data_IF_593718454829
#
_entry.id   IF_593718454829
#
_cell.length_a   1.000
_cell.length_b   1.000
_cell.length_c   1.000
_cell.angle_alpha   90.00
_cell.angle_beta   90.00
_cell.angle_gamma   90.00
#
_symmetry.space_group_name_H-M   'P 1'
#
loop_
_entity.id
_entity.type
_entity.pdbx_description
1 polymer ?
#
# COMPACT_ATOMS: atom_id res chain seq x y z
N UNK A 1 51.24 41.81 -6.03
CA UNK A 1 49.56 41.00 -6.36
C UNK A 1 49.59 40.09 -5.50
N UNK A 2 48.80 40.28 -4.37
CA UNK A 2 48.42 38.87 -3.57
C UNK A 2 46.84 38.42 -4.05
N UNK A 3 47.06 37.34 -4.88
CA UNK A 3 45.81 36.56 -5.10
C UNK A 3 44.98 35.68 -3.79
N UNK A 4 43.82 36.51 -2.92
CA UNK A 4 42.73 35.89 -1.83
C UNK A 4 41.96 34.52 -3.21
N UNK A 5 42.38 33.03 -2.98
CA UNK A 5 41.64 32.35 -2.91
C UNK A 5 40.63 32.35 -2.35
N UNK A 6 38.86 33.05 -2.38
CA UNK A 6 37.75 32.71 -1.23
C UNK A 6 37.55 31.15 -1.78
N UNK A 7 37.71 29.88 -1.19
CA UNK A 7 36.76 29.02 -0.81
C UNK A 7 35.53 29.35 -0.53
N UNK A 8 34.70 29.17 -1.34
CA UNK A 8 32.78 29.61 -1.27
C UNK A 8 32.65 28.08 -0.28
N UNK A 9 32.32 28.16 1.16
CA UNK A 9 31.83 26.82 1.38
C UNK A 9 30.03 26.76 1.07
N UNK A 10 30.00 25.44 0.47
CA UNK A 10 28.68 25.22 -0.26
C UNK A 10 27.90 24.80 1.05
N UNK A 11 27.14 25.46 1.80
CA UNK A 11 26.44 24.59 2.72
C UNK A 11 25.85 23.93 2.06
N UNK A 12 25.58 22.99 2.07
CA UNK A 12 24.16 21.73 1.48
C UNK A 12 23.03 21.81 2.42
N UNK A 13 21.99 22.65 1.93
CA UNK A 13 20.85 22.14 2.43
C UNK A 13 20.02 21.03 2.94
N UNK A 14 20.45 20.23 3.34
CA UNK A 14 19.51 19.09 3.39
C UNK A 14 18.50 18.80 3.20
N UNK A 15 17.80 18.39 2.36
CA UNK A 15 16.76 18.21 2.39
C UNK A 15 15.62 17.65 3.20
N UNK A 16 14.39 18.41 3.08
CA UNK A 16 13.35 18.07 4.61
C UNK A 16 13.85 16.41 4.54
N UNK A 17 13.54 15.78 5.49
CA UNK A 17 13.62 14.27 5.63
C UNK A 17 12.35 14.41 5.36
N UNK A 18 12.16 13.17 4.52
CA UNK A 18 10.76 11.97 4.18
C UNK A 18 9.95 11.71 5.37
N UNK A 19 8.99 12.07 5.94
CA UNK A 19 8.17 11.49 6.74
C UNK A 19 7.39 10.92 6.76
N UNK A 20 6.59 9.50 7.12
CA UNK A 20 5.79 9.10 6.92
C UNK A 20 4.56 8.73 8.49
N UNK A 21 3.35 8.67 8.02
CA UNK A 21 2.52 8.01 9.02
C UNK A 21 2.85 6.93 9.42
N UNK A 22 2.91 5.66 10.83
CA UNK A 22 2.16 4.25 11.30
C UNK A 22 1.46 4.68 12.24
N UNK A 23 0.77 3.03 12.07
CA UNK A 23 0.40 2.39 13.61
C UNK A 23 1.21 1.84 14.01
N UNK A 24 1.45 1.41 14.89
CA UNK A 24 1.80 0.59 16.06
C UNK A 24 0.84 -0.59 16.47
N UNK A 25 -0.03 -1.45 15.50
CA UNK A 25 -0.76 -2.49 15.84
C UNK A 25 -0.39 -3.53 17.30
N UNK A 26 0.85 -3.89 16.86
CA UNK A 26 1.31 -5.21 17.48
C UNK A 26 2.09 -4.79 18.96
N UNK A 27 2.36 -3.98 18.76
CA UNK A 27 3.18 -3.75 20.58
C UNK A 27 2.04 -3.90 21.66
N UNK A 28 1.97 -5.14 22.50
CA UNK A 28 1.67 -5.31 23.66
C UNK A 28 2.00 -4.38 24.86
N UNK A 29 2.99 -3.54 24.62
CA UNK A 29 3.25 -2.61 25.81
C UNK A 29 2.24 -1.57 26.05
N UNK A 30 2.12 -1.39 27.17
CA UNK A 30 0.70 -0.71 27.52
C UNK A 30 0.87 0.43 27.54
N UNK A 31 1.59 1.70 26.78
CA UNK A 31 1.44 2.89 26.78
C UNK A 31 1.45 3.30 25.00
N UNK A 32 1.51 2.28 24.06
CA UNK A 32 1.47 2.99 22.55
C UNK A 32 1.04 1.89 21.39
N UNK A 33 0.22 1.01 22.39
CA UNK A 33 -0.55 0.43 21.10
C UNK A 33 -1.93 0.92 20.58
N UNK A 34 -1.78 0.70 19.36
CA UNK A 34 -2.98 0.90 18.76
C UNK A 34 -2.83 2.85 18.21
N UNK A 35 -1.43 3.48 18.19
CA UNK A 35 -1.14 4.86 18.20
C UNK A 35 -0.66 5.28 16.56
N UNK A 36 -1.25 6.39 16.32
CA UNK A 36 -0.58 7.07 14.91
C UNK A 36 0.90 7.66 15.50
N UNK A 37 1.99 7.63 14.90
CA UNK A 37 3.36 7.78 15.13
C UNK A 37 3.57 8.21 13.76
N UNK A 38 4.27 9.64 14.10
CA UNK A 38 4.70 10.44 12.46
C UNK A 38 6.49 9.71 12.73
N UNK A 39 7.13 9.36 11.30
CA UNK A 39 8.13 8.46 11.40
C UNK A 39 9.21 9.17 10.64
N UNK A 40 10.28 9.92 11.13
CA UNK A 40 11.46 10.41 9.91
C UNK A 40 11.89 8.51 8.89
N UNK A 41 11.66 8.93 7.93
CA UNK A 41 12.20 7.63 7.16
C UNK A 41 13.38 6.93 7.19
N UNK A 42 15.01 8.16 7.21
CA UNK A 42 15.59 7.95 6.80
C UNK A 42 16.57 7.72 8.08
N UNK A 43 15.73 8.06 9.62
CA UNK A 43 16.26 7.69 10.65
C UNK A 43 15.58 6.65 11.49
N UNK A 44 14.10 6.46 11.27
CA UNK A 44 13.54 5.45 11.98
C UNK A 44 12.90 6.23 13.34
N UNK A 45 13.21 7.18 13.51
CA UNK A 45 12.64 8.28 14.65
C UNK A 45 11.50 8.45 14.70
N UNK A 46 10.29 7.55 15.35
CA UNK A 46 8.82 8.26 15.24
C UNK A 46 8.77 8.84 16.72
N UNK A 47 7.98 10.37 16.45
CA UNK A 47 7.07 10.39 17.62
C UNK A 47 5.67 10.21 17.57
N UNK A 48 5.15 10.17 19.08
CA UNK A 48 3.82 9.64 18.84
C UNK A 48 2.63 10.64 18.41
N UNK A 49 2.03 11.02 17.61
CA UNK A 49 0.47 11.82 17.41
C UNK A 49 -0.53 11.46 18.59
N UNK A 50 -0.46 10.40 18.64
CA UNK A 50 -1.51 10.38 19.57
C UNK A 50 -2.42 8.68 19.09
N UNK A 51 -3.60 8.69 20.09
CA UNK A 51 -4.03 7.08 20.34
C UNK A 51 -5.23 7.06 19.08
N UNK A 52 -5.33 5.80 18.59
CA UNK A 52 -6.28 5.87 17.51
C UNK A 52 -8.03 5.43 18.36
N UNK A 53 -7.90 5.14 19.45
CA UNK A 53 -9.16 5.38 20.50
C UNK A 53 -10.15 6.20 20.20
N UNK A 54 -11.20 6.26 20.28
CA UNK A 54 -12.30 7.31 20.91
C UNK A 54 -12.71 7.91 22.12
N UNK A 55 -12.31 7.05 23.02
CA UNK A 55 -12.18 7.33 24.57
C UNK A 55 -11.66 5.49 25.02
N UNK A 56 -11.70 5.91 26.67
CA UNK A 56 -11.12 4.73 27.47
C UNK A 56 -12.67 3.51 27.68
N UNK A 57 -13.47 3.77 27.18
CA UNK A 57 -14.52 2.34 27.42
C UNK A 57 -15.55 2.43 26.28
N UNK A 58 -15.08 2.45 25.25
CA UNK A 58 -15.39 2.33 23.84
C UNK A 58 -14.34 1.10 23.57
N UNK A 59 -14.31 -0.10 22.93
CA UNK A 59 -13.70 -1.21 22.79
C UNK A 59 -13.03 -0.20 21.63
N UNK A 60 -11.63 -0.32 21.60
CA UNK A 60 -10.78 0.90 20.67
C UNK A 60 -10.74 -0.17 19.27
N UNK A 61 -10.82 0.83 18.36
CA UNK A 61 -9.92 0.39 16.75
C UNK A 61 -8.64 -0.02 17.72
N UNK A 62 -8.39 -1.17 17.71
CA UNK A 62 -7.52 -1.64 18.36
C UNK A 62 -6.59 -2.39 17.22
N UNK A 63 -6.63 -2.69 16.22
CA UNK A 63 -5.80 -3.00 14.88
C UNK A 63 -5.66 -2.45 14.03
N UNK A 64 -5.31 -1.23 13.68
CA UNK A 64 -5.47 -0.63 12.60
C UNK A 64 -4.54 -0.95 11.59
N UNK A 65 -4.25 -1.99 10.97
CA UNK A 65 -3.14 -2.52 10.04
C UNK A 65 -2.40 -1.63 9.06
N UNK A 66 -3.81 -1.00 7.91
CA UNK A 66 -3.88 -0.16 6.98
C UNK A 66 -4.26 0.74 7.16
N UNK A 67 -2.84 1.98 6.19
CA UNK A 67 -2.91 3.28 6.19
C UNK A 67 -3.27 3.79 4.57
N UNK A 68 -3.83 4.86 4.65
CA UNK A 68 -3.77 5.43 3.24
C UNK A 68 -3.98 7.01 3.17
N UNK A 69 -3.52 7.73 2.12
CA UNK A 69 -3.92 9.40 2.21
C UNK A 69 -4.67 9.35 0.98
N UNK A 70 -5.96 9.98 1.37
CA UNK A 70 -7.00 10.56 0.31
C UNK A 70 -6.21 11.96 -0.89
N UNK A 71 -6.69 11.81 -1.64
CA UNK A 71 -5.79 13.15 -2.70
C UNK A 71 -5.99 14.93 -2.03
N UNK A 72 -7.18 14.82 -1.00
CA UNK A 72 -7.71 15.65 -0.39
C UNK A 72 -6.69 16.03 1.30
N UNK A 73 -5.65 15.12 1.46
CA UNK A 73 -4.91 15.10 2.28
C UNK A 73 -5.16 14.71 3.93
N UNK A 74 -6.76 13.72 3.57
CA UNK A 74 -7.28 12.93 4.61
C UNK A 74 -6.45 11.78 4.94
N UNK A 75 -6.43 11.47 5.88
CA UNK A 75 -5.28 10.23 6.62
C UNK A 75 -7.09 8.97 6.72
N UNK A 76 -6.92 8.11 5.89
CA UNK A 76 -7.92 7.23 6.01
C UNK A 76 -6.99 5.65 7.18
N UNK A 77 -7.56 4.77 7.72
CA UNK A 77 -7.62 3.72 7.83
C UNK A 77 -8.35 2.72 8.02
N UNK A 78 -7.75 0.96 8.09
CA UNK A 78 -9.01 0.31 8.61
C UNK A 78 -8.78 -0.68 9.68
N UNK A 79 -9.41 -0.80 10.43
CA UNK A 79 -9.12 -1.44 11.55
C UNK A 79 -9.81 -2.93 11.33
N UNK A 80 -8.65 -3.86 11.84
CA UNK A 80 -8.99 -5.59 11.46
C UNK A 80 -10.08 -5.91 12.54
N UNK A 81 -9.70 -5.99 14.00
CA UNK A 81 -10.79 -6.47 14.68
C UNK A 81 -12.12 -5.91 14.23
N UNK A 82 -12.68 -4.67 13.90
CA UNK A 82 -13.75 -4.32 14.13
C UNK A 82 -14.16 -4.24 13.00
N UNK A 83 -13.20 -4.80 11.49
CA UNK A 83 -13.53 -4.24 10.34
C UNK A 83 -13.92 -3.43 9.76
N UNK A 84 -13.58 -1.91 10.35
CA UNK A 84 -13.93 -0.48 10.03
C UNK A 84 -13.21 0.69 9.42
N UNK A 85 -13.56 0.99 8.25
CA UNK A 85 -12.81 1.86 7.12
C UNK A 85 -13.34 3.48 8.48
N UNK A 86 -11.81 3.93 8.56
CA UNK A 86 -11.47 5.02 9.38
C UNK A 86 -11.27 5.94 8.91
N UNK A 87 -11.70 7.35 9.00
CA UNK A 87 -10.73 8.46 9.13
C UNK A 87 -10.20 9.04 10.30
N UNK A 88 -8.57 9.11 10.09
CA UNK A 88 -7.53 9.87 11.06
C UNK A 88 -7.41 11.10 11.03
N UNK A 89 -7.09 11.84 12.73
CA UNK A 89 -6.65 13.15 12.25
C UNK A 89 -5.20 13.01 12.47
N UNK A 90 -4.92 14.01 11.66
CA UNK A 90 -3.59 13.67 11.66
C UNK A 90 -2.44 14.76 12.78
N UNK A 91 -3.17 15.42 13.74
CA UNK A 91 -2.83 16.56 14.66
C UNK A 91 -3.09 15.18 15.86
N UNK A 92 -4.17 14.91 16.62
CA UNK A 92 -4.55 14.40 17.64
C UNK A 92 -4.17 12.45 17.60
N UNK A 93 -4.58 11.97 16.20
CA UNK A 93 -4.17 10.55 16.22
C UNK A 93 -5.93 9.82 16.30
N UNK A 94 -6.77 10.51 16.79
CA UNK A 94 -8.22 10.18 16.76
C UNK A 94 -8.68 9.70 15.32
N UNK A 95 -9.21 8.49 15.59
CA UNK A 95 -10.50 8.06 14.46
C UNK A 95 -11.63 8.01 14.40
N UNK A 96 -12.11 7.91 13.63
CA UNK A 96 -13.59 8.05 13.73
C UNK A 96 -14.07 7.01 12.36
N UNK A 97 -15.36 6.44 12.57
CA UNK A 97 -15.98 5.65 11.36
C UNK A 97 -16.05 6.56 10.27
N UNK A 98 -15.95 6.19 8.84
CA UNK A 98 -16.20 7.01 7.89
C UNK A 98 -17.95 7.73 7.92
N UNK A 99 -18.77 6.74 8.23
CA UNK A 99 -20.29 6.95 8.42
C UNK A 99 -20.39 6.64 9.86
N UNK A 100 -19.72 6.99 10.62
CA UNK A 100 -20.20 6.97 12.15
C UNK A 100 -20.60 5.39 12.35
N UNK A 101 -20.30 4.24 11.78
CA UNK A 101 -20.35 2.94 12.48
C UNK A 101 -19.38 1.80 12.17
N UNK A 102 -19.50 1.25 13.38
CA UNK A 102 -18.48 -0.01 13.13
C UNK A 102 -19.12 -0.71 12.57
N UNK A 103 -17.54 -1.05 11.31
CA UNK A 103 -17.92 -2.29 11.04
C UNK A 103 -18.78 -2.39 9.33
N UNK A 104 -18.24 -0.83 9.21
CA UNK A 104 -19.12 -0.05 8.06
C UNK A 104 -18.38 -1.12 6.64
N UNK A 105 -17.43 -1.58 6.73
CA UNK A 105 -16.68 -2.73 5.75
C UNK A 105 -17.51 -3.53 5.15
N UNK A 106 -18.77 -3.88 6.06
CA UNK A 106 -19.81 -5.05 5.84
C UNK A 106 -18.88 -6.91 6.00
N UNK A 107 -17.99 -6.80 6.28
CA UNK A 107 -17.24 -7.84 6.11
C UNK A 107 -16.92 -8.49 7.42
N UNK A 108 -16.89 -9.94 7.59
CA UNK A 108 -17.34 -10.80 8.76
C UNK A 108 -16.37 -10.35 9.83
N UNK A 109 -16.66 -10.22 10.91
CA UNK A 109 -15.70 -9.34 12.36
C UNK A 109 -14.87 -11.06 12.72
N UNK A 110 -15.21 -12.12 12.37
CA UNK A 110 -15.07 -13.01 12.38
C UNK A 110 -13.39 -14.33 11.87
N UNK A 111 -12.87 -13.08 11.35
CA UNK A 111 -11.83 -13.63 10.23
C UNK A 111 -10.47 -12.71 10.63
N UNK A 112 -9.81 -13.05 10.52
CA UNK A 112 -8.39 -11.68 10.76
C UNK A 112 -8.60 -11.82 8.78
N UNK A 113 -8.28 -10.24 8.46
CA UNK A 113 -7.66 -10.29 7.13
C UNK A 113 -6.26 -9.44 6.90
N UNK A 114 -5.54 -8.77 7.19
CA UNK A 114 -4.45 -7.82 7.54
C UNK A 114 -4.03 -7.08 6.69
N UNK A 115 -4.95 -5.80 7.12
CA UNK A 115 -5.11 -5.15 5.62
C UNK A 115 -4.06 -4.24 5.47
N UNK A 116 -3.71 -4.33 4.30
CA UNK A 116 -3.02 -3.23 3.15
C UNK A 116 -4.31 -1.98 3.10
N UNK A 117 -3.70 -0.75 2.56
CA UNK A 117 -4.68 0.38 2.25
C UNK A 117 -4.23 1.44 1.33
N UNK A 118 -5.06 1.65 0.13
CA UNK A 118 -4.74 2.46 -0.82
C UNK A 118 -5.58 3.37 -1.84
N UNK A 119 -5.08 4.65 -1.86
CA UNK A 119 -6.27 5.24 -3.12
C UNK A 119 -5.11 5.53 -4.45
N UNK A 120 -5.79 4.61 -5.41
CA UNK A 120 -5.51 5.04 -6.87
C UNK A 120 -5.81 6.29 -7.18
N UNK A 121 -4.77 6.68 -8.59
CA UNK A 121 -5.22 8.14 -8.80
C UNK A 121 -6.24 8.27 -9.71
N UNK A 122 -7.38 7.46 -9.78
CA UNK A 122 -8.63 7.79 -10.01
C UNK A 122 -9.59 8.32 -8.55
N UNK A 123 -9.42 7.58 -7.51
CA UNK A 123 -9.72 8.40 -6.09
C UNK A 123 -10.49 7.24 -5.76
N UNK A 124 -10.30 6.01 -6.67
CA UNK A 124 -10.71 4.63 -5.83
C UNK A 124 -9.60 4.22 -4.75
N UNK A 125 -10.73 3.85 -3.34
CA UNK A 125 -9.85 3.24 -2.14
C UNK A 125 -10.05 1.76 -2.30
N UNK A 126 -8.24 1.03 -2.49
CA UNK A 126 -8.38 -0.23 -2.05
C UNK A 126 -8.26 -0.89 -0.49
N UNK A 127 -8.43 -2.04 -0.62
CA UNK A 127 -8.14 -2.82 0.84
C UNK A 127 -7.78 -4.33 0.18
N UNK A 128 -6.02 -4.87 0.34
CA UNK A 128 -5.74 -6.13 0.55
C UNK A 128 -5.77 -7.07 2.08
N UNK A 129 -6.37 -8.18 1.64
CA UNK A 129 -6.33 -8.84 2.65
C UNK A 129 -5.13 -9.80 2.45
N UNK A 130 -4.58 -9.84 3.26
CA UNK A 130 -3.25 -10.80 2.84
C UNK A 130 -3.85 -12.61 3.37
N UNK A 131 -4.68 -12.79 4.30
CA UNK A 131 -5.06 -13.95 4.80
C UNK A 131 -6.00 -14.52 3.57
N UNK A 132 -6.67 -13.83 3.02
CA UNK A 132 -7.71 -14.19 1.93
C UNK A 132 -6.87 -13.87 0.55
N UNK A 133 -5.60 -13.61 0.32
CA UNK A 133 -5.19 -13.43 -0.40
C UNK A 133 -6.06 -12.57 -1.73
N UNK A 134 -6.83 -11.50 -0.98
CA UNK A 134 -7.96 -10.85 -2.10
C UNK A 134 -7.88 -9.46 -1.90
N UNK A 135 -8.46 -8.83 -2.73
CA UNK A 135 -8.58 -7.27 -3.54
C UNK A 135 -10.24 -6.98 -3.28
N UNK A 136 -10.30 -5.82 -2.25
CA UNK A 136 -11.55 -5.33 -2.17
C UNK A 136 -11.53 -4.21 -2.61
N UNK A 137 -12.61 -3.15 -3.19
CA UNK A 137 -13.12 -2.18 -3.44
C UNK A 137 -13.83 -1.31 -2.58
N UNK A 138 -13.30 -0.39 -1.66
CA UNK A 138 -14.07 0.19 -0.46
C UNK A 138 -14.56 1.64 -1.39
N UNK A 139 -15.81 2.03 -0.55
CA UNK A 139 -16.57 3.36 -0.48
C UNK A 139 -16.11 3.97 0.26
N UNK A 140 -14.96 5.16 -0.19
CA UNK A 140 -14.50 6.31 1.03
C UNK A 140 -15.21 6.77 1.89
N UNK A 141 -16.50 6.93 1.67
CA UNK A 141 -17.73 7.89 1.84
C UNK A 141 -18.88 6.87 3.35
N UNK A 142 -18.98 5.98 2.88
CA UNK A 142 -19.64 4.78 3.69
C UNK A 142 -19.09 2.93 4.29
N UNK A 143 -17.36 3.07 3.90
CA UNK A 143 -16.69 2.05 4.38
C UNK A 143 -16.92 0.56 3.54
N UNK A 144 -18.12 0.91 2.99
CA UNK A 144 -18.62 -0.97 2.41
C UNK A 144 -17.55 -1.28 0.97
N UNK A 145 -17.09 -2.66 1.62
CA UNK A 145 -16.19 -3.18 0.80
C UNK A 145 -17.08 -3.91 -0.46
N UNK A 146 -16.36 -4.19 -1.53
CA UNK A 146 -17.17 -4.71 -3.16
C UNK A 146 -15.57 -5.98 -3.08
N UNK A 147 -15.22 -7.31 -3.29
CA UNK A 147 -14.68 -7.93 -3.86
C UNK A 147 -14.43 -7.65 -5.25
N UNK A 148 -12.91 -7.90 -5.40
CA UNK A 148 -12.66 -7.52 -6.44
C UNK A 148 -11.94 -8.97 -6.95
N UNK A 149 -12.67 -9.26 -8.28
CA UNK A 149 -12.30 -10.51 -8.69
C UNK A 149 -13.36 -11.64 -8.30
N UNK A 150 -12.27 -12.70 -7.86
CA UNK A 150 -12.84 -14.01 -6.72
C UNK A 150 -12.03 -13.99 -5.22
N UNK A 151 -12.73 -14.40 -4.41
CA UNK A 151 -11.23 -14.91 -3.19
C UNK A 151 -10.31 -15.13 -3.31
N UNK A 152 -9.28 -14.85 -3.30
CA UNK A 152 -7.79 -15.65 -3.52
C UNK A 152 -6.89 -14.95 -4.65
N UNK A 153 -7.46 -14.37 -5.60
CA UNK A 153 -7.22 -13.77 -6.84
C UNK A 153 -6.17 -13.29 -6.80
N UNK A 154 -5.46 -12.25 -5.51
CA UNK A 154 -4.33 -11.87 -5.72
C UNK A 154 -3.00 -13.10 -5.73
N UNK A 155 -3.53 -14.31 -5.69
CA UNK A 155 -2.55 -15.52 -5.56
C UNK A 155 -1.20 -15.03 -4.29
N UNK A 156 -0.98 -14.13 -3.81
CA UNK A 156 0.21 -13.76 -2.75
C UNK A 156 -0.37 -13.52 -1.42
N UNK A 157 0.24 -13.16 -0.29
CA UNK A 157 -0.40 -12.69 0.89
C UNK A 157 0.10 -10.77 1.01
N UNK A 158 -0.79 -10.39 0.36
CA UNK A 158 -0.39 -9.07 0.19
C UNK A 158 -0.93 -8.30 1.30
N UNK A 159 0.24 -7.76 2.46
CA UNK A 159 -0.09 -6.97 3.32
C UNK A 159 -0.20 -5.11 3.30
N UNK A 160 0.59 -4.77 2.41
CA UNK A 160 0.88 -3.13 2.14
C UNK A 160 0.42 -3.15 0.21
N UNK A 161 0.05 -2.03 0.56
CA UNK A 161 -0.34 -1.61 -1.00
C UNK A 161 -0.15 0.27 -1.21
N UNK A 162 0.88 0.40 -2.15
CA UNK A 162 0.77 1.94 -2.76
C UNK A 162 0.14 2.29 -4.63
N UNK A 163 -0.18 3.26 -4.35
CA UNK A 163 -0.38 3.36 -5.40
C UNK A 163 0.43 5.18 -6.42
N UNK A 164 0.58 4.54 -7.51
CA UNK A 164 1.31 5.76 -8.25
C UNK A 164 0.83 5.77 -9.81
N UNK A 165 0.98 6.99 -10.58
CA UNK A 165 0.52 7.44 -11.78
C UNK A 165 0.26 6.08 -12.65
N UNK A 166 1.29 4.73 -12.60
CA UNK A 166 1.81 3.92 -13.43
C UNK A 166 0.82 2.74 -12.81
N UNK A 167 0.36 2.82 -11.55
CA UNK A 167 -0.60 1.30 -11.12
C UNK A 167 -0.57 1.61 -9.59
N UNK A 168 -0.96 0.26 -9.08
CA UNK A 168 -1.02 0.08 -7.50
C UNK A 168 0.15 -0.74 -7.69
N UNK A 169 0.83 -0.94 -6.71
CA UNK A 169 1.55 -1.54 -6.14
C UNK A 169 1.45 -2.56 -4.52
N UNK A 170 2.19 -3.59 -4.57
CA UNK A 170 2.02 -4.68 -3.26
C UNK A 170 3.53 -5.24 -2.81
N UNK A 171 3.23 -5.59 -1.36
CA UNK A 171 4.68 -6.13 -0.74
C UNK A 171 3.87 -7.44 -0.26
N UNK A 172 4.48 -8.74 -0.39
CA UNK A 172 4.41 -9.61 -0.13
C UNK A 172 4.73 -10.10 1.47
N UNK A 173 4.22 -11.01 2.42
CA UNK A 173 4.77 -11.44 3.46
C UNK A 173 4.43 -12.81 3.46
N UNK A 174 5.02 -13.51 5.08
CA UNK A 174 4.72 -14.71 5.07
C UNK A 174 5.04 -15.58 4.10
N UNK A 175 6.83 -15.87 3.59
CA UNK A 175 7.06 -16.70 2.59
C UNK A 175 7.09 -15.90 1.05
N UNK A 176 6.04 -14.95 1.14
CA UNK A 176 5.78 -14.41 -0.48
C UNK A 176 6.08 -13.29 -0.35
N UNK A 177 7.98 -12.65 -0.23
CA UNK A 177 8.05 -11.34 0.45
C UNK A 177 8.84 -10.94 -1.07
N UNK A 178 8.00 -10.36 -1.67
CA UNK A 178 8.27 -10.05 -3.13
C UNK A 178 7.03 -8.68 -3.45
N UNK A 179 7.73 -7.72 -4.27
CA UNK A 179 7.24 -6.71 -4.60
C UNK A 179 5.97 -7.16 -6.01
N UNK A 180 4.71 -6.84 -6.11
CA UNK A 180 4.06 -6.90 -6.89
C UNK A 180 3.52 -5.67 -7.46
N UNK A 181 2.67 -6.07 -8.93
CA UNK A 181 1.85 -5.36 -10.02
C UNK A 181 0.22 -5.79 -9.49
N UNK A 182 -0.91 -4.95 -8.76
CA UNK A 182 -1.95 -5.23 -8.93
C UNK A 182 -2.85 -4.84 -9.65
N UNK A 183 -3.45 -5.60 -10.48
CA UNK A 183 -4.60 -5.24 -11.61
C UNK A 183 -5.97 -5.25 -10.61
N UNK A 184 -6.21 -3.60 -10.18
CA UNK A 184 -7.14 -3.62 -9.96
C UNK A 184 -9.03 -3.84 -10.58
N UNK A 185 -9.12 -4.28 -11.70
CA UNK A 185 -10.08 -4.00 -12.12
C UNK A 185 -10.17 -5.70 -12.42
N UNK A 186 -9.60 -6.59 -12.22
CA UNK A 186 -9.65 -8.92 -11.91
C UNK A 186 -8.52 -8.63 -10.79
N UNK A 187 -8.57 -7.94 -9.27
CA UNK A 187 -8.00 -8.61 -8.23
C UNK A 187 -6.85 -9.19 -8.24
N UNK A 188 -5.66 -9.37 -9.50
CA UNK A 188 -4.65 -10.29 -9.74
C UNK A 188 -3.39 -9.56 -9.15
N UNK A 189 -2.38 -10.04 -8.74
CA UNK A 189 -1.26 -9.58 -8.45
C UNK A 189 -0.21 -10.35 -9.56
N UNK A 190 0.58 -9.53 -10.25
CA UNK A 190 2.08 -10.37 -11.02
C UNK A 190 3.24 -9.89 -10.33
N UNK A 191 3.92 -10.56 -10.40
CA UNK A 191 5.35 -10.49 -9.66
C UNK A 191 5.99 -9.16 -10.36
N UNK A 192 6.40 -8.60 -9.82
CA UNK A 192 7.84 -7.48 -10.16
C UNK A 192 8.79 -7.92 -9.62
N UNK A 193 9.31 -8.35 -8.70
CA UNK A 193 10.78 -9.53 -8.36
C UNK A 193 10.87 -9.56 -6.60
N UNK A 194 12.13 -10.40 -6.15
CA UNK A 194 11.95 -10.06 -5.07
C UNK A 194 12.31 -8.78 -4.04
N UNK A 195 12.10 -9.08 -2.73
CA UNK A 195 12.25 -7.51 -2.06
C UNK A 195 14.07 -7.96 -1.57
N UNK A 196 14.27 -9.39 -1.71
CA UNK A 196 15.67 -9.46 -0.92
C UNK A 196 16.42 -8.96 0.34
N UNK A 197 17.24 -8.29 0.77
CA UNK A 197 17.80 -7.63 1.80
C UNK A 197 17.21 -8.40 2.89
N UNK A 198 16.86 -9.65 3.08
CA UNK A 198 17.36 -10.47 4.47
C UNK A 198 15.77 -10.23 5.00
N UNK A 199 14.59 -9.87 4.09
CA UNK A 199 13.29 -8.91 4.62
C UNK A 199 12.65 -10.37 4.79
N UNK A 200 12.08 -11.05 5.86
CA UNK A 200 11.37 -12.28 6.38
C UNK A 200 10.66 -11.58 7.59
N UNK A 201 8.82 -11.29 7.25
CA UNK A 201 8.11 -10.12 7.85
C UNK A 201 6.57 -11.33 7.80
N UNK A 202 5.84 -10.87 9.08
CA UNK A 202 4.57 -11.14 8.68
C UNK A 202 3.54 -9.90 8.35
N UNK A 203 4.15 -8.67 8.74
CA UNK A 203 3.16 -7.80 7.85
C UNK A 203 3.89 -6.58 7.68
N UNK A 204 3.18 -5.60 7.05
CA UNK A 204 3.82 -4.32 6.62
C UNK A 204 3.14 -3.62 5.64
N UNK A 205 3.31 -2.33 5.42
CA UNK A 205 3.38 -1.32 4.95
C UNK A 205 4.13 -0.37 3.86
N UNK A 206 3.00 -0.24 2.88
CA UNK A 206 3.87 0.10 1.25
C UNK A 206 3.10 1.78 1.17
N UNK A 207 3.98 2.64 0.71
CA UNK A 207 3.51 4.17 0.57
C UNK A 207 4.84 4.54 -0.81
N UNK A 208 4.54 5.32 -1.70
CA UNK A 208 5.03 6.22 -2.35
C UNK A 208 5.30 7.37 -1.49
N UNK A 209 6.77 8.09 -1.21
CA UNK A 209 7.12 9.78 -1.09
C UNK A 209 6.68 10.93 -1.89
N UNK A 210 7.10 11.82 -1.71
CA UNK A 210 6.91 12.92 -3.12
C UNK A 210 7.20 12.64 -4.29
N UNK A 211 8.87 12.32 -3.98
CA UNK A 211 10.15 12.26 -4.55
C UNK A 211 9.18 11.42 -6.03
N UNK A 212 8.57 10.27 -5.45
CA UNK A 212 8.38 8.86 -6.35
C UNK A 212 9.47 7.45 -5.72
N UNK A 213 9.91 7.56 -4.52
CA UNK A 213 10.55 6.81 -4.05
C UNK A 213 9.40 5.82 -3.41
N UNK A 214 9.39 4.63 -3.53
CA UNK A 214 8.53 3.77 -2.75
C UNK A 214 10.02 3.19 -1.31
N UNK A 215 8.30 3.38 -0.25
CA UNK A 215 9.28 3.02 0.90
C UNK A 215 8.41 2.12 1.90
N UNK A 216 9.00 0.80 2.15
CA UNK A 216 8.26 0.08 2.98
C UNK A 216 8.35 0.10 4.49
N UNK A 217 7.41 -0.61 5.36
CA UNK A 217 7.80 -0.41 6.54
C UNK A 217 7.65 -2.42 6.59
N UNK A 218 8.42 -2.88 7.41
CA UNK A 218 7.74 -4.63 7.51
C UNK A 218 8.00 -4.75 9.53
N UNK A 219 6.81 -5.21 10.05
CA UNK A 219 6.75 -6.08 11.20
C UNK A 219 7.36 -6.88 11.11
N UNK A 220 8.38 -6.83 12.54
CA UNK A 220 9.54 -7.79 12.49
C UNK A 220 9.08 -8.67 13.79
N UNK A 221 8.32 -8.12 14.25
CA UNK A 221 7.46 -8.92 16.16
C UNK A 221 7.65 -10.37 16.14
N UNK A 222 7.10 -11.14 14.83
CA UNK A 222 6.25 -12.46 14.66
C UNK A 222 7.92 -12.91 14.10
N UNK A 223 9.20 -12.91 14.20
CA UNK A 223 10.49 -13.10 13.75
C UNK A 223 11.42 -13.88 14.81
N UNK A 224 11.16 -13.37 16.10
CA UNK A 224 11.80 -14.18 17.39
C UNK A 224 10.82 -13.85 18.36
N UNK A 225 11.18 -14.53 19.64
CA UNK A 225 10.14 -14.75 20.51
C UNK A 225 10.42 -13.31 21.38
N UNK A 226 11.96 -12.28 21.16
CA UNK A 226 11.56 -11.00 21.51
C UNK A 226 11.52 -9.89 20.49
N UNK A 227 10.03 -9.70 20.52
CA UNK A 227 9.37 -8.90 19.59
C UNK A 227 10.25 -7.70 18.77
N UNK A 228 11.22 -7.98 17.55
CA UNK A 228 12.33 -7.27 16.71
C UNK A 228 11.31 -5.89 16.55
N UNK A 229 12.60 -5.02 16.42
CA UNK A 229 11.73 -3.44 16.06
C UNK A 229 11.61 -3.63 14.65
N UNK A 230 10.40 -3.27 13.89
CA UNK A 230 9.92 -2.93 12.98
C UNK A 230 11.44 -2.05 12.02
N UNK A 231 11.22 -2.77 10.69
CA UNK A 231 12.15 -1.95 9.67
C UNK A 231 11.56 -1.38 8.40
N UNK A 232 12.39 -0.12 8.52
CA UNK A 232 11.96 0.71 7.14
C UNK A 232 13.12 0.54 5.90
N UNK A 233 12.45 0.55 5.12
CA UNK A 233 13.23 0.14 3.47
C UNK A 233 12.82 0.67 2.47
N UNK A 234 13.81 1.04 1.77
CA UNK A 234 13.59 1.40 0.14
C UNK A 234 13.52 0.59 -0.76
N UNK A 235 12.60 0.21 -1.56
CA UNK A 235 11.97 -0.31 -2.88
C UNK A 235 12.17 0.35 -4.17
N UNK A 236 13.27 -0.38 -5.26
CA UNK A 236 13.26 0.49 -6.76
C UNK A 236 11.58 -0.31 -7.50
N UNK A 237 10.59 0.40 -7.58
CA UNK A 237 9.45 -0.08 -7.99
C UNK A 237 9.71 -0.78 -9.80
N UNK A 238 10.83 -1.35 -9.99
CA UNK A 238 10.96 -1.39 -11.48
C UNK A 238 11.64 -3.42 -11.60
N UNK A 239 12.68 -3.51 -10.30
CA UNK A 239 13.08 -4.68 -9.87
C UNK A 239 11.99 -5.56 -9.06
N UNK A 240 11.96 -4.50 -8.01
CA UNK A 240 11.37 -5.20 -6.82
C UNK A 240 12.67 -5.17 -5.56
N UNK A 241 13.85 -4.91 -5.96
CA UNK A 241 15.21 -4.88 -4.67
C UNK A 241 14.58 -3.63 -3.87
N UNK A 242 14.83 -3.96 -2.50
CA UNK A 242 14.66 -3.41 -1.58
C UNK A 242 15.91 -3.37 -0.84
N UNK A 243 15.83 -2.05 -0.23
CA UNK A 243 17.72 -1.42 0.42
C UNK A 243 17.04 -0.94 2.08
N UNK A 244 17.19 -2.01 3.29
CA UNK A 244 17.43 -1.26 4.66
C UNK A 244 18.00 -0.18 4.71
N UNK A 245 16.74 0.57 5.48
CA UNK A 245 17.45 1.90 6.12
C UNK A 245 17.54 2.40 7.12
N UNK A 246 16.67 1.91 7.96
CA UNK A 246 16.20 2.56 9.59
C UNK A 246 15.53 1.42 9.95
N UNK A 247 15.65 1.23 11.94
CA UNK A 247 15.05 0.58 12.25
C UNK A 247 13.45 1.65 12.68
N UNK A 248 12.29 1.38 13.27
CA UNK A 248 11.72 2.15 14.17
C UNK A 248 11.25 1.48 15.11
N UNK A 249 9.64 1.87 15.72
CA UNK A 249 9.02 0.96 16.59
C UNK A 249 9.02 -0.37 16.18
N UNK A 250 8.45 -0.98 17.56
CA UNK A 250 8.61 -2.25 16.86
C UNK A 250 6.51 -2.65 16.59
N UNK A 251 5.99 -3.62 15.98
CA UNK A 251 4.43 -3.79 15.63
C UNK A 251 4.14 -2.85 14.96
N UNK A 252 4.95 -1.71 13.90
CA UNK A 252 4.41 -0.88 12.82
C UNK A 252 3.88 -2.11 11.38
N UNK A 253 2.90 -1.74 11.52
CA UNK A 253 2.58 -2.42 10.43
C UNK A 253 1.82 -1.95 9.02
N UNK A 254 1.08 -0.64 8.75
CA UNK A 254 0.80 0.55 8.27
C UNK A 254 2.14 1.50 7.90
N UNK A 255 1.63 1.82 6.12
CA UNK A 255 2.91 3.40 6.27
C UNK A 255 1.71 4.11 4.99
N UNK A 256 1.72 5.27 5.47
CA UNK A 256 1.00 6.67 4.73
C UNK A 256 2.06 7.50 4.80
N UNK A 257 2.68 8.13 3.27
CA UNK A 257 3.52 9.16 3.69
C UNK A 257 3.16 10.51 2.85
N UNK A 258 2.65 10.21 1.74
CA UNK A 258 2.03 11.02 0.40
C UNK A 258 0.82 11.00 -0.13
N UNK A 259 0.23 12.01 -0.84
CA UNK A 259 -0.84 11.77 -1.39
C UNK A 259 -0.79 11.50 -2.73
N UNK A 260 -1.70 10.21 -3.68
CA UNK A 260 -1.59 9.30 -4.49
C UNK A 260 -0.91 10.40 -5.53
N UNK A 261 0.70 10.22 -6.15
CA UNK A 261 1.34 10.69 -7.10
C UNK A 261 1.28 10.15 -8.45
N UNK A 262 0.50 11.01 -9.23
CA UNK A 262 -0.36 11.12 -10.51
C UNK A 262 -0.48 11.40 -11.33
N UNK A 263 0.76 12.13 -11.41
CA UNK A 263 1.78 12.36 -12.77
C UNK A 263 3.07 12.00 -12.67
N UNK A 264 3.36 11.26 -13.58
CA UNK A 264 4.94 11.06 -14.02
C UNK A 264 5.64 12.14 -13.84
N UNK A 265 7.13 12.04 -13.42
CA UNK A 265 7.99 13.27 -13.22
C UNK A 265 8.20 13.57 -14.82
N UNK A 266 8.72 14.48 -15.27
CA UNK A 266 8.94 14.88 -16.26
C UNK A 266 10.41 14.18 -16.47
N UNK A 267 10.53 13.22 -17.55
CA UNK A 267 11.57 12.33 -18.15
C UNK A 267 11.21 11.79 -17.53
N UNK A 268 10.34 10.71 -17.00
CA UNK A 268 10.32 9.07 -16.68
C UNK A 268 9.85 8.46 -18.69
N UNK A 269 11.06 7.53 -18.69
CA UNK A 269 9.96 7.02 -20.47
C UNK A 269 8.27 6.39 -19.89
N UNK A 270 7.19 7.17 -20.54
CA UNK A 270 5.94 6.51 -20.42
C UNK A 270 6.17 4.74 -20.48
N UNK A 271 5.45 3.62 -19.68
CA UNK A 271 5.66 2.51 -20.08
C UNK A 271 4.93 2.22 -21.69
N UNK A 272 6.01 1.40 -22.45
CA UNK A 272 5.30 0.88 -23.84
C UNK A 272 4.18 0.56 -23.16
N UNK A 273 3.88 1.39 -25.01
CA UNK A 273 2.25 1.65 -25.24
C UNK A 273 1.81 0.04 -25.18
N UNK A 274 0.98 -0.85 -24.65
CA UNK A 274 0.55 -1.80 -24.89
C UNK A 274 0.13 -2.19 -26.52
N UNK A 275 0.55 -3.01 -27.30
CA UNK A 275 0.40 -2.88 -28.41
C UNK A 275 -1.01 -3.15 -28.85
N UNK A 276 -1.82 -2.43 -28.72
CA UNK A 276 -3.18 -2.36 -29.81
C UNK A 276 -3.34 -2.30 -31.07
N UNK A 277 -4.67 -3.39 -31.53
CA UNK A 277 -4.01 -3.70 -32.89
C UNK A 277 -5.22 -2.12 -33.60
N UNK A 278 -4.52 -1.66 -34.17
CA UNK A 278 -4.92 -0.40 -35.01
C UNK A 278 -6.29 -0.08 -35.64
N UNK A 279 -6.64 0.17 -36.11
CA UNK A 279 -8.21 0.13 -37.12
C UNK A 279 -7.52 -0.67 -38.23
N UNK A 280 -6.60 -0.92 -38.77
CA UNK A 280 -6.09 -1.85 -39.60
C UNK A 280 -6.68 -3.40 -38.91
N UNK A 281 -5.75 -3.89 -38.10
CA UNK A 281 -5.57 -4.48 -37.38
C UNK A 281 -6.63 -4.91 -36.60
N UNK A 282 -7.80 -4.11 -36.26
CA UNK A 282 -9.37 -4.65 -35.82
C UNK A 282 -10.07 -4.68 -37.00
N UNK A 283 -10.24 -4.16 -38.15
CA UNK A 283 -10.43 -4.84 -39.41
C UNK A 283 -10.36 -6.65 -39.74
N UNK A 284 -8.89 -6.58 -39.45
CA UNK A 284 -7.98 -8.19 -39.61
C UNK A 284 -8.81 -8.90 -38.72
N UNK A 285 -8.77 -8.39 -37.68
CA UNK A 285 -9.33 -9.92 -36.21
C UNK A 285 -10.67 -10.18 -36.64
N UNK A 286 -11.80 -8.84 -37.13
CA UNK A 286 -12.65 -8.95 -37.44
C UNK A 286 -12.74 -10.17 -38.75
N UNK A 287 -12.52 -9.57 -39.40
CA UNK A 287 -12.21 -10.62 -41.04
C UNK A 287 -11.89 -12.35 -40.68
N UNK A 288 -11.38 -12.17 -39.45
CA UNK A 288 -10.28 -13.59 -39.29
C UNK A 288 -11.63 -14.13 -38.20
N UNK A 289 -12.23 -13.95 -37.74
CA UNK A 289 -13.11 -14.21 -36.51
C UNK A 289 -14.65 -14.59 -37.56
N UNK A 290 -14.88 -13.54 -39.09
CA UNK A 290 -15.84 -14.00 -39.47
C UNK A 290 -15.63 -14.98 -40.01
N UNK A 291 -14.48 -15.09 -40.83
CA UNK A 291 -13.88 -16.55 -41.82
C UNK A 291 -13.95 -17.59 -40.51
N UNK A 292 -13.55 -18.00 -39.43
CA UNK A 292 -13.47 -19.13 -38.54
C UNK A 292 -14.99 -19.59 -38.27
N UNK A 293 -15.75 -18.49 -37.97
CA UNK A 293 -17.08 -19.01 -37.89
C UNK A 293 -18.05 -19.49 -39.13
N UNK A 294 -17.70 -19.01 -40.29
CA UNK A 294 -17.93 -19.66 -41.55
C UNK A 294 -17.67 -20.89 -41.72
N UNK A 295 -16.01 -21.27 -41.07
CA UNK A 295 -15.37 -22.83 -41.38
C UNK A 295 -16.14 -23.50 -40.18
N UNK A 296 -16.87 -22.92 -39.22
CA UNK A 296 -17.45 -23.67 -38.24
C UNK A 296 -18.75 -24.12 -38.54
N UNK A 297 -19.43 -23.38 -38.75
CA UNK A 297 -20.82 -23.38 -39.60
C UNK A 297 -21.41 -23.86 -40.75
N UNK A 298 -19.77 -24.82 -41.24
CA UNK A 298 -20.18 -25.58 -42.49
C UNK A 298 -20.83 -26.93 -42.13
N UNK A 299 -21.95 -27.67 -42.36
CA UNK A 299 -22.67 -28.59 -42.50
C UNK A 299 -21.79 -30.09 -42.85
N UNK A 300 -21.62 -30.51 -41.83
CA UNK A 300 -21.40 -32.28 -42.07
C UNK A 300 -21.76 -32.92 -43.42
N UNK A 301 -21.39 -32.63 -44.38
CA UNK A 301 -22.00 -33.72 -45.15
C UNK A 301 -22.26 -35.05 -44.77
N UNK A 302 -23.45 -35.96 -44.49
CA UNK A 302 -23.34 -37.44 -44.11
C UNK A 302 -22.24 -38.36 -44.94
#
# INVERSE_FOLDING_TARGET
MASLVAAGLLVGVAAPAATGFVVNSDDLGVRDFDSLHRVELSTGQAIKVGAVRVNENAAPFADVEGLAMSREGNLYGIDDASKTLLRIDLQSGQAVAVDGREGNTGLPRTSNFDFGLTFDCGGKLFASSDSRRSLYRLDPGTGVATLVGSEGSLGAQITGMAARYDGVYGIGSSGDENLYRIDTDTGRASLIGALGAGLQFTDGGLDFDAAGQLWGVADMTGTSINGDPSVLFRIDPATGDATRVATTLTGAESLAISMPICAAPEGEPLPPAIPTLDRGGLALLGVLMTLMALVALRPTRP
#
